data_IF_263527805228
#
_entry.id   IF_263527805228
#
_cell.length_a   1.000
_cell.length_b   1.000
_cell.length_c   1.000
_cell.angle_alpha   90.00
_cell.angle_beta   90.00
_cell.angle_gamma   90.00
#
_symmetry.space_group_name_H-M   'P 1'
#
loop_
_entity.id
_entity.type
_entity.pdbx_description
1 polymer ?
#
# COMPACT_ATOMS: atom_id res chain seq x y z
N UNK A 1 5.45 0.53 -1.68
CA UNK A 1 6.61 -0.70 -3.11
C UNK A 1 7.97 -0.31 -2.63
N UNK A 2 8.70 -1.25 -2.94
CA UNK A 2 9.79 -1.56 -3.03
C UNK A 2 10.40 -2.77 -3.74
N UNK A 3 11.78 -2.43 -4.10
CA UNK A 3 12.95 -3.47 -4.51
C UNK A 3 12.54 -4.34 -3.91
N UNK A 4 13.13 -5.74 -4.28
CA UNK A 4 13.62 -7.20 -3.71
C UNK A 4 14.34 -6.85 -2.73
N UNK A 5 14.08 -7.23 -1.28
CA UNK A 5 14.71 -6.95 -0.03
C UNK A 5 14.87 -5.04 0.37
N UNK A 6 13.70 -4.73 -0.02
CA UNK A 6 13.77 -3.43 0.48
C UNK A 6 13.26 -3.20 1.95
N UNK A 7 12.48 -4.35 2.39
CA UNK A 7 11.97 -4.13 3.95
C UNK A 7 10.71 -4.65 3.61
N UNK A 8 9.56 -4.58 2.69
CA UNK A 8 8.39 -4.72 2.10
C UNK A 8 7.97 -5.55 3.44
N UNK A 9 7.98 -6.91 3.57
CA UNK A 9 7.84 -7.49 4.67
C UNK A 9 7.73 -7.46 5.85
N UNK A 10 8.86 -6.52 6.03
CA UNK A 10 9.13 -6.32 7.77
C UNK A 10 8.14 -4.87 7.94
N UNK A 11 7.61 -4.14 6.67
CA UNK A 11 6.91 -3.23 7.23
C UNK A 11 5.87 -3.91 7.63
N UNK A 12 5.25 -4.84 6.57
CA UNK A 12 3.65 -5.24 7.30
C UNK A 12 3.73 -5.90 8.37
N UNK A 13 4.51 -6.52 8.86
CA UNK A 13 5.01 -7.17 10.10
C UNK A 13 4.94 -6.23 11.35
N UNK A 14 5.30 -5.14 10.98
CA UNK A 14 5.20 -4.01 11.83
C UNK A 14 4.52 -3.60 12.11
N UNK A 15 3.88 -3.14 11.00
CA UNK A 15 2.26 -2.16 10.90
C UNK A 15 1.46 -3.04 11.64
N UNK A 16 1.27 -4.47 11.53
CA UNK A 16 0.58 -5.55 12.19
C UNK A 16 0.68 -5.80 13.57
N UNK A 17 2.31 -5.90 14.05
CA UNK A 17 1.91 -5.78 15.59
C UNK A 17 1.96 -4.82 15.84
N UNK A 18 2.40 -3.37 15.44
CA UNK A 18 2.14 -2.12 16.15
C UNK A 18 1.11 -2.09 16.50
N UNK A 19 -0.01 -2.24 15.22
CA UNK A 19 -1.48 -2.66 15.73
C UNK A 19 -2.17 -2.96 16.98
N UNK A 20 -1.74 -4.57 16.25
CA UNK A 20 -2.02 -5.63 17.81
C UNK A 20 -1.80 -5.10 19.21
N UNK A 21 -0.60 -4.19 19.27
CA UNK A 21 -0.45 -3.98 20.39
C UNK A 21 -1.27 -2.77 20.95
N UNK A 22 -1.73 -2.05 20.30
CA UNK A 22 -2.71 -0.94 20.51
C UNK A 22 -4.28 -1.37 20.37
N UNK A 23 -4.02 -1.99 19.57
CA UNK A 23 -5.93 -2.66 19.66
C UNK A 23 -6.58 -3.70 20.11
N UNK A 24 -7.69 -4.26 20.71
CA UNK A 24 -7.88 -5.79 21.23
C UNK A 24 -8.43 -6.44 19.72
N UNK A 25 -8.95 -7.72 19.38
CA UNK A 25 -8.63 -8.65 18.42
C UNK A 25 -10.12 -8.15 18.21
N UNK A 26 -11.36 -7.85 18.97
CA UNK A 26 -12.20 -7.63 18.90
C UNK A 26 -12.30 -5.91 18.11
N UNK A 27 -11.22 -4.80 18.24
CA UNK A 27 -11.25 -3.92 17.07
C UNK A 27 -10.62 -4.09 15.85
N UNK A 28 -9.49 -4.84 16.11
CA UNK A 28 -9.12 -4.84 14.91
C UNK A 28 -8.26 -6.68 14.54
N UNK A 29 -9.15 -7.50 13.48
CA UNK A 29 -8.26 -8.31 12.89
C UNK A 29 -7.30 -8.53 11.98
N UNK A 30 -6.50 -9.26 11.73
CA UNK A 30 -5.44 -9.36 10.50
C UNK A 30 -5.62 -10.78 9.98
N UNK A 31 -5.67 -10.59 8.73
CA UNK A 31 -5.46 -11.68 8.08
C UNK A 31 -4.03 -12.19 6.57
N UNK A 32 -3.58 -12.82 6.36
CA UNK A 32 -2.46 -12.89 5.47
C UNK A 32 -2.14 -13.69 4.49
N UNK A 33 -1.80 -12.91 3.29
CA UNK A 33 -1.44 -14.14 1.88
C UNK A 33 0.24 -13.96 2.02
N UNK A 34 0.79 -14.60 2.20
CA UNK A 34 1.98 -14.28 2.16
C UNK A 34 3.01 -15.12 0.30
N UNK A 35 2.74 -14.42 -0.52
CA UNK A 35 3.20 -15.09 -2.30
C UNK A 35 4.48 -14.86 -2.03
N UNK A 36 5.35 -14.17 -1.22
CA UNK A 36 6.79 -13.35 -1.64
C UNK A 36 7.69 -15.33 -0.86
N UNK A 37 6.80 -15.66 0.37
CA UNK A 37 7.77 -16.09 1.15
C UNK A 37 8.62 -15.40 1.74
N UNK A 38 8.39 -14.15 2.15
CA UNK A 38 8.98 -13.01 3.29
C UNK A 38 8.49 -12.81 4.95
N UNK A 39 7.82 -14.83 4.91
CA UNK A 39 7.69 -14.32 6.40
C UNK A 39 6.79 -13.84 7.63
N UNK A 40 5.46 -13.25 6.55
CA UNK A 40 4.65 -13.14 7.03
C UNK A 40 3.70 -14.03 8.40
N UNK A 41 4.27 -15.64 8.10
CA UNK A 41 3.37 -16.36 9.01
C UNK A 41 4.37 -16.23 10.40
N UNK A 42 4.86 -15.48 10.67
CA UNK A 42 5.26 -15.52 12.18
C UNK A 42 4.35 -14.33 12.66
N UNK A 43 3.65 -13.70 11.87
CA UNK A 43 2.28 -13.38 12.62
C UNK A 43 0.71 -13.89 13.31
N UNK A 44 1.14 -15.27 12.83
CA UNK A 44 0.15 -16.49 13.09
C UNK A 44 -0.16 -16.42 14.48
N UNK A 45 1.00 -16.02 15.59
CA UNK A 45 0.53 -15.99 17.17
C UNK A 45 0.08 -15.02 17.87
N UNK A 46 -0.13 -14.15 17.00
CA UNK A 46 -0.72 -12.75 17.57
C UNK A 46 -2.82 -13.03 17.36
N UNK A 47 -2.82 -12.95 18.93
CA UNK A 47 -4.66 -13.21 19.17
C UNK A 47 -5.41 -12.21 17.96
N UNK A 48 -4.74 -11.46 17.67
CA UNK A 48 -5.74 -10.38 15.79
C UNK A 48 -5.71 -11.20 14.80
N UNK A 49 -4.96 -12.24 14.57
CA UNK A 49 -4.63 -12.73 13.42
C UNK A 49 -5.26 -14.20 13.19
N UNK A 50 -6.63 -14.16 12.37
CA UNK A 50 -7.15 -15.06 12.37
C UNK A 50 -6.54 -16.07 11.28
N UNK A 51 -5.87 -15.97 10.22
CA UNK A 51 -5.41 -16.65 9.45
C UNK A 51 -4.44 -16.35 8.69
N UNK A 52 -3.57 -16.57 8.30
CA UNK A 52 -2.41 -16.82 7.45
C UNK A 52 -1.89 -17.61 6.07
N UNK A 53 -2.21 -17.69 5.45
CA UNK A 53 -1.48 -18.58 3.81
C UNK A 53 -0.26 -18.20 3.19
N UNK A 54 0.21 -19.38 3.33
CA UNK A 54 1.81 -19.23 2.64
C UNK A 54 1.67 -19.62 1.11
N UNK A 55 2.98 -19.13 0.27
CA UNK A 55 2.60 -19.48 -1.03
C UNK A 55 2.44 -21.18 -1.52
N UNK A 56 3.30 -21.49 -0.81
CA UNK A 56 3.19 -23.14 -0.62
C UNK A 56 1.44 -23.79 -0.36
N UNK A 57 0.68 -23.50 0.05
CA UNK A 57 -0.90 -23.37 0.45
C UNK A 57 -1.73 -22.64 -0.19
N UNK A 58 -1.92 -23.36 -1.59
CA UNK A 58 -3.16 -22.22 -2.36
C UNK A 58 -3.99 -22.49 -2.04
N UNK A 59 -4.39 -23.80 -1.62
CA UNK A 59 -6.48 -24.01 -0.84
C UNK A 59 -6.20 -22.98 0.64
N UNK A 60 -5.23 -23.56 1.28
CA UNK A 60 -5.37 -22.04 2.29
C UNK A 60 -5.36 -20.82 1.88
N UNK A 61 -4.64 -20.16 0.98
CA UNK A 61 -5.01 -18.77 0.10
C UNK A 61 -6.03 -18.43 -0.20
N UNK A 62 -6.55 -19.27 -1.10
CA UNK A 62 -8.41 -19.25 -1.10
C UNK A 62 -8.83 -19.32 0.17
N UNK A 63 -9.30 -20.01 0.85
CA UNK A 63 -9.72 -20.18 1.86
C UNK A 63 -9.55 -18.57 2.53
N UNK A 64 -8.56 -18.27 3.00
CA UNK A 64 -8.24 -16.95 3.68
C UNK A 64 -9.02 -15.90 2.90
N UNK A 65 -8.67 -15.99 1.40
CA UNK A 65 -10.19 -14.93 0.47
C UNK A 65 -11.42 -15.14 0.81
N UNK A 66 -11.74 -16.37 0.65
CA UNK A 66 -13.49 -16.87 0.78
C UNK A 66 -14.05 -16.23 2.01
N UNK A 67 -12.85 -16.36 2.75
CA UNK A 67 -13.30 -16.11 4.74
C UNK A 67 -13.60 -14.68 4.15
N UNK A 68 -12.69 -13.84 4.30
CA UNK A 68 -12.94 -12.00 4.09
C UNK A 68 -13.73 -11.83 3.11
N UNK A 69 -14.18 -12.38 1.74
CA UNK A 69 -15.36 -12.48 1.12
C UNK A 69 -16.53 -12.52 1.64
N UNK A 70 -16.35 -13.78 2.44
CA UNK A 70 -17.69 -13.91 3.57
C UNK A 70 -18.32 -13.00 4.01
N UNK A 71 -17.09 -12.27 5.38
CA UNK A 71 -16.87 -11.09 5.67
C UNK A 71 -17.79 -9.42 5.25
N UNK A 72 -17.05 -9.51 3.99
CA UNK A 72 -17.70 -8.61 3.82
C UNK A 72 -19.44 -8.68 3.26
N UNK A 73 -20.14 -9.65 2.96
CA UNK A 73 -21.14 -9.86 2.88
C UNK A 73 -22.52 -9.99 4.15
N UNK A 74 -21.36 -10.56 5.30
CA UNK A 74 -21.44 -10.34 6.64
C UNK A 74 -22.30 -8.93 6.73
N UNK A 75 -20.67 -8.03 6.89
CA UNK A 75 -20.93 -6.89 7.03
C UNK A 75 -22.09 -5.84 6.29
N UNK A 76 -21.96 -6.13 5.24
CA UNK A 76 -23.25 -5.59 4.06
C UNK A 76 -24.39 -5.55 4.27
N UNK A 77 -24.93 -7.29 5.17
CA UNK A 77 -26.00 -7.62 5.81
C UNK A 77 -26.62 -6.09 7.54
N UNK A 78 -25.29 -6.66 7.81
CA UNK A 78 -25.47 -6.15 9.08
C UNK A 78 -25.76 -4.50 8.81
N UNK A 79 -25.37 -4.00 8.36
CA UNK A 79 -25.22 -2.58 8.25
C UNK A 79 -26.48 -2.39 7.90
N UNK A 80 -26.83 -2.90 6.84
CA UNK A 80 -28.69 -2.96 6.09
C UNK A 80 -29.70 -3.26 7.44
N UNK A 81 -29.55 -4.32 8.02
CA UNK A 81 -30.47 -4.10 9.03
C UNK A 81 -30.47 -3.49 10.06
N UNK A 82 -29.24 -3.13 10.43
CA UNK A 82 -28.96 -2.13 11.51
C UNK A 82 -29.25 -0.45 11.37
N UNK A 83 -29.20 -0.13 10.19
CA UNK A 83 -29.40 1.38 9.16
C UNK A 83 -28.35 2.03 9.91
N UNK A 84 -26.65 1.37 9.25
CA UNK A 84 -25.57 2.16 10.26
C UNK A 84 -25.62 2.86 9.33
N UNK A 85 -25.25 4.34 8.94
CA UNK A 85 -25.09 5.63 7.92
C UNK A 85 -23.39 5.73 8.06
N UNK A 86 -22.77 5.53 8.72
CA UNK A 86 -21.28 5.40 8.63
C UNK A 86 -20.30 3.92 9.19
N UNK A 87 -19.30 3.97 8.98
CA UNK A 87 -18.29 3.29 9.46
C UNK A 87 -17.91 3.70 10.77
N UNK A 88 -18.10 4.80 11.24
CA UNK A 88 -17.62 5.63 12.66
C UNK A 88 -18.67 4.64 13.63
N UNK A 89 -20.17 5.08 13.00
CA UNK A 89 -21.01 4.64 13.66
C UNK A 89 -21.13 2.97 13.72
N UNK A 90 -20.92 2.34 13.35
CA UNK A 90 -20.53 0.81 13.14
C UNK A 90 -19.64 0.38 14.43
N UNK A 91 -18.70 0.88 13.78
CA UNK A 91 -17.40 0.85 15.28
C UNK A 91 -17.55 1.25 16.42
N UNK A 92 -18.81 2.43 16.60
CA UNK A 92 -19.43 2.78 17.90
C UNK A 92 -20.11 1.62 18.29
N UNK A 93 -21.56 1.63 17.97
CA UNK A 93 -21.98 0.07 17.96
C UNK A 93 -21.66 -0.92 18.29
N UNK A 94 -20.72 -1.69 17.73
CA UNK A 94 -20.26 -2.81 17.71
C UNK A 94 -19.05 -2.66 19.18
N UNK A 95 -18.41 -1.67 19.43
CA UNK A 95 -17.50 -1.68 21.01
C UNK A 95 -18.59 -1.96 22.29
N UNK A 96 -20.33 -1.13 21.96
CA UNK A 96 -21.31 -1.14 22.79
C UNK A 96 -22.08 -2.14 22.79
N UNK A 97 -21.70 -3.40 21.82
CA UNK A 97 -22.55 -4.78 21.75
C UNK A 97 -23.73 -4.61 20.71
N UNK A 98 -24.37 -3.40 20.40
CA UNK A 98 -25.36 -3.67 19.60
C UNK A 98 -25.38 -3.93 18.61
N UNK A 99 -23.94 -4.35 17.81
CA UNK A 99 -24.22 -5.29 17.03
C UNK A 99 -23.36 -6.91 16.88
N UNK A 100 -24.69 -7.61 17.06
CA UNK A 100 -23.82 -9.22 16.66
C UNK A 100 -23.19 -9.29 15.49
N UNK A 101 -23.09 -10.56 15.31
CA UNK A 101 -22.07 -11.34 14.25
C UNK A 101 -20.42 -11.11 13.30
N UNK A 102 -20.62 -9.40 14.12
CA UNK A 102 -19.17 -8.92 14.14
C UNK A 102 -17.95 -10.02 14.64
N UNK A 103 -16.94 -9.85 14.44
CA UNK A 103 -16.00 -11.03 14.84
C UNK A 103 -15.01 -9.31 15.46
N UNK A 104 -14.46 -8.74 14.52
CA UNK A 104 -14.06 -7.47 14.35
C UNK A 104 -14.84 -6.08 14.10
N UNK A 105 -14.58 -5.26 14.62
CA UNK A 105 -15.16 -3.84 14.05
C UNK A 105 -14.27 -3.54 12.67
N UNK A 106 -12.74 -3.88 12.44
CA UNK A 106 -12.22 -3.18 11.23
C UNK A 106 -11.50 -4.96 11.02
N UNK A 107 -11.47 -5.24 9.70
CA UNK A 107 -10.22 -6.36 9.14
C UNK A 107 -9.50 -5.65 8.09
N UNK A 108 -7.76 -6.27 8.63
CA UNK A 108 -6.81 -6.38 7.20
C UNK A 108 -5.97 -7.28 6.86
N UNK A 109 -6.62 -7.21 5.28
CA UNK A 109 -5.99 -8.16 4.59
C UNK A 109 -4.24 -7.64 4.26
N UNK A 110 -3.39 -8.18 5.23
CA UNK A 110 -1.74 -8.42 4.44
C UNK A 110 -1.59 -8.82 3.15
N UNK A 111 -1.65 -8.47 2.36
CA UNK A 111 -1.28 -9.05 0.54
C UNK A 111 0.21 -8.79 0.58
N UNK A 112 1.45 -9.74 0.81
CA UNK A 112 2.77 -9.93 0.26
C UNK A 112 2.84 -10.20 -1.20
N UNK A 113 3.40 -9.27 -1.92
CA UNK A 113 3.40 -9.95 -3.35
C UNK A 113 2.02 -9.90 -4.00
N UNK A 114 1.61 -8.62 -4.44
CA UNK A 114 0.27 -8.88 -4.85
C UNK A 114 0.07 -9.26 -6.49
N UNK A 115 1.52 -9.03 -7.40
CA UNK A 115 2.18 -9.53 -8.85
C UNK A 115 2.40 -10.71 -8.91
N UNK A 116 2.67 -11.85 -7.23
CA UNK A 116 3.08 -12.93 -7.51
C UNK A 116 1.74 -13.77 -7.71
N UNK A 117 0.72 -13.36 -6.86
CA UNK A 117 -0.65 -13.83 -6.57
C UNK A 117 -1.48 -13.71 -8.25
N UNK A 118 -1.48 -12.21 -9.13
CA UNK A 118 -1.65 -12.70 -10.02
C UNK A 118 -1.04 -12.79 -11.50
N UNK A 119 0.26 -13.44 -11.18
CA UNK A 119 1.07 -14.50 -11.61
C UNK A 119 0.64 -15.86 -11.52
N UNK A 120 0.77 -16.38 -10.20
CA UNK A 120 0.50 -18.09 -9.84
C UNK A 120 -1.05 -17.92 -9.82
N UNK A 121 -1.23 -17.32 -9.41
CA UNK A 121 -3.02 -18.06 -8.80
C UNK A 121 -3.97 -16.66 -9.17
N UNK A 122 -4.23 -16.95 -10.69
CA UNK A 122 -5.19 -15.90 -11.12
C UNK A 122 -6.61 -15.86 -10.78
N UNK A 123 -6.97 -17.10 -10.35
CA UNK A 123 -8.61 -17.48 -9.59
C UNK A 123 -8.89 -16.79 -8.52
N UNK A 124 -7.30 -16.54 -7.95
CA UNK A 124 -7.94 -15.95 -6.80
C UNK A 124 -8.30 -13.73 -6.54
N UNK A 125 -7.97 -13.75 -8.27
CA UNK A 125 -7.94 -12.10 -8.55
C UNK A 125 -9.29 -11.72 -8.48
N UNK A 126 -10.34 -12.25 -8.82
CA UNK A 126 -11.84 -12.14 -8.91
C UNK A 126 -12.36 -11.61 -7.45
N UNK A 127 -11.94 -12.45 -6.34
CA UNK A 127 -12.11 -12.03 -5.15
C UNK A 127 -11.07 -10.89 -4.28
N UNK A 128 -9.85 -10.63 -4.97
CA UNK A 128 -9.40 -9.61 -4.68
C UNK A 128 -9.42 -8.48 -4.98
N UNK A 129 -9.97 -8.79 -6.16
CA UNK A 129 -10.63 -7.07 -7.11
C UNK A 129 -11.75 -6.75 -6.63
N UNK A 130 -13.07 -7.73 -6.01
CA UNK A 130 -14.00 -7.61 -5.07
C UNK A 130 -13.26 -7.05 -3.68
N UNK A 131 -12.52 -7.50 -2.96
CA UNK A 131 -12.19 -6.95 -1.73
C UNK A 131 -11.72 -5.41 -1.95
N UNK A 132 -10.78 -5.27 -2.79
CA UNK A 132 -10.05 -3.71 -3.16
C UNK A 132 -11.48 -2.40 -3.56
N UNK A 133 -12.71 -3.24 -4.33
CA UNK A 133 -13.64 -2.06 -5.01
C UNK A 133 -14.59 -2.17 -3.56
N UNK A 134 -15.18 -2.98 -2.97
CA UNK A 134 -16.05 -3.17 -1.54
C UNK A 134 -15.41 -2.87 -0.11
N UNK A 135 -14.68 -3.37 0.33
CA UNK A 135 -14.03 -3.49 1.37
C UNK A 135 -14.31 -2.27 2.28
N UNK A 136 -13.37 -1.11 1.35
CA UNK A 136 -13.33 0.28 1.99
C UNK A 136 -14.33 0.70 2.81
N UNK A 137 -15.91 0.35 2.24
CA UNK A 137 -17.22 0.67 2.85
C UNK A 137 -17.66 0.05 3.48
N UNK A 138 -17.18 -0.99 4.37
CA UNK A 138 -17.68 -2.27 5.01
C UNK A 138 -16.47 -2.12 6.30
N UNK A 139 -15.35 -1.97 6.08
CA UNK A 139 -14.49 -2.14 7.07
C UNK A 139 -13.64 -2.52 7.09
N UNK A 140 -13.39 -3.38 5.77
CA UNK A 140 -11.99 -4.45 5.39
C UNK A 140 -10.95 -3.56 4.82
N UNK A 141 -9.91 -3.46 4.96
CA UNK A 141 -9.03 -2.78 4.41
C UNK A 141 -8.10 -3.61 3.82
N UNK A 142 -7.25 -3.42 2.52
CA UNK A 142 -5.92 -3.87 2.13
C UNK A 142 -5.04 -3.36 2.25
N UNK A 143 -3.66 -4.01 2.78
CA UNK A 143 -2.41 -3.54 2.59
C UNK A 143 -1.50 -4.66 1.95
N UNK A 144 -1.13 -3.84 0.94
CA UNK A 144 -0.39 -5.06 -0.41
C UNK A 144 1.22 -4.41 -0.35
N UNK A 145 1.73 -5.45 -0.83
CA UNK A 145 3.25 -4.99 -1.13
C UNK A 145 3.33 -4.93 -2.66
N UNK A 146 4.10 -4.41 -3.85
CA UNK A 146 4.23 -4.50 -4.70
C UNK A 146 5.91 -4.52 -4.62
N UNK A 147 6.08 -4.52 -6.19
CA UNK A 147 7.62 -4.81 -6.67
C UNK A 147 7.55 -3.55 -7.84
N UNK A 148 6.55 -3.72 -8.64
CA UNK A 148 6.24 -2.50 -9.40
C UNK A 148 4.98 -1.60 -9.35
N UNK A 149 4.77 -0.52 -9.84
CA UNK A 149 3.72 -0.05 -9.75
C UNK A 149 2.39 -0.51 -10.73
N UNK A 150 2.78 -1.17 -11.40
CA UNK A 150 2.11 -1.83 -12.75
C UNK A 150 1.09 -3.22 -12.40
N UNK A 151 1.95 -3.73 -11.22
CA UNK A 151 1.38 -5.15 -10.25
C UNK A 151 0.02 -5.01 -10.11
N UNK A 152 -0.18 -3.42 -9.88
CA UNK A 152 -1.88 -3.07 -9.52
C UNK A 152 -2.48 -2.11 -11.09
N UNK A 153 -3.28 -3.18 -11.16
CA UNK A 153 -4.41 -2.04 -12.10
C UNK A 153 -4.52 -1.20 -12.67
N UNK A 154 -4.37 -0.30 -13.19
CA UNK A 154 -5.07 1.20 -13.28
C UNK A 154 -6.14 1.82 -12.57
N UNK A 155 -7.34 0.71 -12.83
CA UNK A 155 -8.48 1.23 -11.90
C UNK A 155 -7.80 1.47 -10.59
N UNK A 156 -7.75 0.14 -10.30
CA UNK A 156 -6.89 0.40 -8.51
C UNK A 156 -6.31 0.94 -7.95
N UNK A 157 -5.06 1.66 -8.86
CA UNK A 157 -4.35 2.67 -8.20
C UNK A 157 -5.07 3.64 -7.61
N UNK A 158 -6.12 3.94 -7.88
CA UNK A 158 -6.63 5.52 -7.19
C UNK A 158 -7.38 4.94 -5.53
N UNK A 159 -7.25 3.46 -6.03
CA UNK A 159 -8.46 2.88 -4.00
C UNK A 159 -7.39 2.67 -3.42
N UNK A 160 -6.10 2.83 -3.57
CA UNK A 160 -4.91 3.23 -2.64
C UNK A 160 -4.82 4.39 -2.35
N UNK A 161 -5.68 5.28 -1.22
CA UNK A 161 -5.04 6.80 -0.50
C UNK A 161 -3.68 6.46 0.15
N UNK A 162 -3.03 5.78 0.90
CA UNK A 162 -1.65 5.41 1.38
C UNK A 162 -0.67 4.88 0.44
N UNK A 163 0.33 5.37 0.21
CA UNK A 163 1.24 4.44 -0.69
C UNK A 163 2.75 5.19 0.38
N UNK A 164 3.63 4.19 0.52
CA UNK A 164 4.47 4.26 1.28
C UNK A 164 5.78 3.51 -0.04
N UNK A 165 6.74 4.44 -0.18
CA UNK A 165 7.84 3.89 -0.80
C UNK A 165 8.94 3.39 -0.30
N UNK A 166 9.81 2.51 -0.59
CA UNK A 166 11.04 1.34 0.19
C UNK A 166 11.84 2.04 -1.04
N UNK A 167 13.26 1.99 -0.95
CA UNK A 167 14.12 1.39 -1.65
C UNK A 167 13.69 1.11 -3.10
N UNK A 168 13.98 1.67 -4.02
CA UNK A 168 13.13 1.26 -5.70
C UNK A 168 14.65 1.25 -6.22
N UNK A 169 14.56 0.21 -7.46
CA UNK A 169 15.42 -0.58 -8.34
C UNK A 169 16.29 0.72 -9.09
N UNK A 170 14.79 1.41 -10.01
CA UNK A 170 14.77 2.84 -10.58
C UNK A 170 13.91 3.72 -9.75
N UNK A 171 15.03 4.85 -9.30
CA UNK A 171 14.14 6.24 -9.74
C UNK A 171 12.81 6.81 -10.78
N UNK A 172 13.07 6.55 -11.69
CA UNK A 172 11.84 6.24 -12.38
C UNK A 172 10.25 5.63 -11.81
N UNK A 173 10.80 4.43 -11.27
CA UNK A 173 9.58 4.24 -10.91
C UNK A 173 8.53 4.85 -9.57
N UNK A 174 9.34 5.77 -9.12
CA UNK A 174 8.70 6.48 -7.88
C UNK A 174 7.44 6.98 -8.22
N UNK A 175 6.89 7.35 -7.59
CA UNK A 175 5.29 7.80 -8.06
C UNK A 175 5.15 9.31 -6.90
N UNK A 176 6.24 9.54 -6.44
CA UNK A 176 6.51 10.58 -5.30
C UNK A 176 7.04 11.39 -6.11
N UNK A 177 8.82 10.99 -6.41
CA UNK A 177 8.96 11.72 -7.36
C UNK A 177 8.18 12.77 -8.59
N UNK A 178 7.63 11.38 -9.04
CA UNK A 178 7.02 12.74 -10.02
C UNK A 178 5.94 13.28 -9.85
N UNK A 179 5.70 13.42 -8.53
CA UNK A 179 4.74 14.51 -8.39
C UNK A 179 5.52 15.47 -7.75
N UNK A 180 6.65 15.51 -7.75
CA UNK A 180 7.72 16.28 -6.68
C UNK A 180 8.29 17.19 -8.52
N UNK A 181 8.38 16.40 -9.59
CA UNK A 181 9.17 17.11 -10.41
C UNK A 181 8.15 18.39 -11.07
N UNK A 182 8.58 19.51 -11.08
CA UNK A 182 7.70 20.26 -11.37
C UNK A 182 7.18 20.49 -13.04
N UNK A 183 6.31 20.97 -13.24
CA UNK A 183 5.42 20.97 -14.56
C UNK A 183 6.88 21.44 -15.70
N UNK A 184 7.26 20.76 -16.70
CA UNK A 184 8.21 21.50 -17.56
C UNK A 184 7.60 22.67 -18.52
N UNK A 185 7.68 23.49 -17.90
CA UNK A 185 7.06 25.18 -18.56
C UNK A 185 8.19 25.34 -19.25
N UNK A 186 8.11 25.36 -20.35
CA UNK A 186 9.80 25.95 -21.27
C UNK A 186 10.28 26.91 -20.38
N UNK A 187 11.76 26.80 -20.37
CA UNK A 187 12.43 27.69 -19.67
C UNK A 187 12.54 29.18 -20.72
N UNK A 188 11.96 29.92 -19.99
CA UNK A 188 11.97 31.11 -20.82
C UNK A 188 13.65 31.72 -21.20
N UNK A 189 13.80 31.89 -22.31
CA UNK A 189 15.51 32.32 -22.59
C UNK A 189 15.51 33.88 -22.34
N UNK A 190 16.37 33.75 -20.97
CA UNK A 190 16.83 35.25 -20.82
C UNK A 190 18.07 35.71 -20.11
N UNK A 191 19.05 34.99 -20.53
CA UNK A 191 20.38 36.16 -20.47
C UNK A 191 21.81 36.10 -21.35
N UNK A 192 22.00 36.70 -21.91
CA UNK A 192 22.93 36.04 -22.89
C UNK A 192 24.14 37.62 -21.66
N UNK A 193 25.15 36.77 -21.18
CA UNK A 193 26.06 37.96 -20.41
C UNK A 193 27.02 38.32 -21.83
N UNK A 194 27.23 39.44 -22.24
CA UNK A 194 28.25 40.02 -22.75
C UNK A 194 29.36 40.01 -22.09
N UNK A 195 30.64 39.67 -22.62
CA UNK A 195 31.62 40.16 -22.42
C UNK A 195 32.23 41.51 -22.22
N UNK A 196 32.39 42.04 -20.97
CA UNK A 196 33.24 43.03 -20.52
C UNK A 196 34.63 43.22 -20.84
N UNK A 197 35.14 43.94 -21.98
CA UNK A 197 36.55 44.20 -21.95
C UNK A 197 37.24 44.65 -20.91
N UNK A 198 38.16 44.51 -20.52
CA UNK A 198 39.09 44.78 -19.53
C UNK A 198 40.26 45.93 -20.33
N UNK A 199 39.80 47.00 -19.70
CA UNK A 199 40.84 47.83 -20.19
C UNK A 199 42.17 47.54 -19.27
N UNK A 200 43.21 47.39 -20.22
CA UNK A 200 44.84 47.16 -19.75
C UNK A 200 45.58 48.77 -19.57
N UNK A 201 46.35 48.87 -18.85
CA UNK A 201 47.44 50.16 -18.58
C UNK A 201 48.82 49.93 -19.67
N UNK A 202 49.08 50.95 -20.01
CA UNK A 202 50.31 50.96 -21.22
C UNK A 202 51.94 50.59 -20.14
N UNK A 203 52.86 50.46 -21.14
CA UNK A 203 53.94 50.09 -21.00
C UNK A 203 54.80 49.12 -20.44
N UNK A 204 56.02 49.41 -21.07
CA UNK A 204 57.05 50.31 -21.79
C UNK A 204 57.44 49.12 -22.97
N UNK A 205 58.18 49.80 -24.13
CA UNK A 205 58.78 49.26 -25.41
C UNK A 205 59.79 49.20 -25.24
N UNK A 206 60.52 48.04 -25.76
CA UNK A 206 61.83 47.72 -25.69
C UNK A 206 62.61 47.74 -27.50
N UNK A 207 62.91 47.89 -28.25
CA UNK A 207 64.12 47.99 -29.20
C UNK A 207 64.55 47.11 -29.48
N UNK A 208 64.78 46.01 -30.87
CA UNK A 208 65.34 45.45 -31.36
C UNK A 208 65.22 44.60 -32.36
N UNK A 209 65.23 44.83 -33.82
CA UNK A 209 66.49 45.34 -34.62
C UNK A 209 65.60 45.48 -35.96
#
# INVERSE_FOLDING_TARGET
MGAPQSGRTTFLMTLATSAALALPPSRLSFYGIDATGGGLSRLSHLPNVGGIATRGDRERMRRVLDEIVAMLDQRERIIAANRIDSLEMMRLEHREGRIDGLASADVVLLIDGIGFIRADFPELEDGIDELIRRGGGLGVHIVTTLARANDLKMAQQPLFGTRLELRLNDPADSLIARKLLPDPRPRCPRQSAAPRQALQPPGPSHRAH
#
